data_IF_824763336900
#
_entry.id   IF_824763336900
#
_cell.length_a   1.000
_cell.length_b   1.000
_cell.length_c   1.000
_cell.angle_alpha   90.00
_cell.angle_beta   90.00
_cell.angle_gamma   90.00
#
_symmetry.space_group_name_H-M   'P 1'
#
loop_
_entity.id
_entity.type
_entity.pdbx_description
1 polymer ?
#
# COMPACT_ATOMS: atom_id res chain seq x y z
N UNK A 1 -19.99 -59.86 18.28
CA UNK A 1 -18.69 -59.82 17.56
C UNK A 1 -18.66 -58.37 16.95
N UNK A 2 -19.99 -57.54 16.77
CA UNK A 2 -18.97 -56.28 16.41
C UNK A 2 -18.95 -54.53 17.31
N UNK A 3 -19.12 -55.16 18.22
CA UNK A 3 -18.89 -54.03 19.61
C UNK A 3 -17.55 -54.46 20.05
N UNK A 4 -17.13 -55.51 20.12
CA UNK A 4 -15.28 -55.29 20.34
C UNK A 4 -14.37 -54.74 19.57
N UNK A 5 -14.12 -54.65 18.14
CA UNK A 5 -13.77 -54.25 17.19
C UNK A 5 -13.59 -52.61 17.02
N UNK A 6 -14.70 -52.32 17.63
CA UNK A 6 -15.22 -50.80 17.86
C UNK A 6 -14.12 -50.13 18.52
N UNK A 7 -13.78 -51.03 19.70
CA UNK A 7 -13.25 -50.27 21.00
C UNK A 7 -11.61 -50.25 20.52
N UNK A 8 -10.99 -50.94 20.15
CA UNK A 8 -9.49 -51.56 19.52
C UNK A 8 -9.25 -50.09 18.57
N UNK A 9 -10.14 -49.86 17.21
CA UNK A 9 -9.85 -48.94 16.61
C UNK A 9 -9.67 -47.59 17.01
N UNK A 10 -10.42 -47.10 17.67
CA UNK A 10 -10.48 -45.63 18.70
C UNK A 10 -9.03 -45.11 19.15
N UNK A 11 -8.28 -46.14 20.20
CA UNK A 11 -6.70 -45.57 20.36
C UNK A 11 -5.92 -45.64 19.87
N UNK A 12 -6.31 -46.35 18.61
CA UNK A 12 -5.33 -46.80 17.64
C UNK A 12 -4.78 -44.86 17.08
N UNK A 13 -6.31 -44.72 16.43
CA UNK A 13 -6.41 -44.03 15.65
C UNK A 13 -5.80 -42.46 16.13
N UNK A 14 -6.20 -42.22 17.75
CA UNK A 14 -5.94 -41.27 18.38
C UNK A 14 -4.30 -40.97 18.52
N UNK A 15 -3.60 -42.84 18.77
CA UNK A 15 -2.36 -42.63 18.56
C UNK A 15 -1.43 -42.05 16.98
N UNK A 16 -2.22 -42.05 16.63
CA UNK A 16 -1.15 -41.49 14.73
C UNK A 16 -0.97 -40.33 14.84
N UNK A 17 -2.63 -39.94 15.82
CA UNK A 17 -2.36 -38.16 15.52
C UNK A 17 -1.99 -37.35 16.06
N UNK A 18 -1.30 -37.91 17.58
CA UNK A 18 -0.11 -37.31 18.09
C UNK A 18 0.78 -37.54 17.97
N UNK A 19 1.33 -37.96 16.84
CA UNK A 19 2.52 -38.21 15.84
C UNK A 19 3.19 -37.31 14.88
N UNK A 20 2.01 -36.66 14.44
CA UNK A 20 1.84 -35.74 13.58
C UNK A 20 2.03 -34.30 14.18
N UNK A 21 2.38 -34.30 15.03
CA UNK A 21 2.42 -32.67 15.50
C UNK A 21 4.45 -32.59 15.91
N UNK A 22 5.28 -33.48 15.49
CA UNK A 22 6.19 -33.45 15.31
C UNK A 22 7.07 -32.26 14.62
N UNK A 23 7.18 -30.86 15.17
CA UNK A 23 8.48 -30.10 14.13
C UNK A 23 7.50 -29.05 13.40
N UNK A 24 7.11 -28.38 13.93
CA UNK A 24 6.46 -26.88 12.78
C UNK A 24 7.55 -25.86 14.33
N UNK A 25 8.74 -25.68 13.71
CA UNK A 25 9.96 -24.64 14.36
C UNK A 25 8.90 -23.32 14.11
N UNK A 26 8.08 -22.77 15.26
CA UNK A 26 7.34 -21.06 15.43
C UNK A 26 7.99 -20.18 14.71
N UNK A 27 9.25 -20.46 14.46
CA UNK A 27 10.69 -19.43 13.60
C UNK A 27 9.70 -19.07 12.29
N UNK A 28 9.63 -20.23 11.41
CA UNK A 28 8.63 -20.63 10.15
C UNK A 28 7.58 -19.95 9.62
N UNK A 29 6.50 -19.88 11.09
CA UNK A 29 5.41 -19.80 11.19
C UNK A 29 5.67 -17.96 11.33
N UNK A 30 6.27 -17.17 12.35
CA UNK A 30 6.26 -15.94 11.95
C UNK A 30 7.03 -15.04 11.14
N UNK A 31 7.96 -15.66 10.74
CA UNK A 31 8.44 -15.28 9.09
C UNK A 31 7.59 -15.46 8.19
N UNK A 32 6.51 -16.21 7.84
CA UNK A 32 5.71 -16.24 7.02
C UNK A 32 4.35 -15.32 6.70
N UNK A 33 3.91 -15.15 8.28
CA UNK A 33 3.05 -14.07 8.56
C UNK A 33 3.45 -12.54 7.94
N UNK A 34 4.76 -12.05 8.50
CA UNK A 34 5.35 -10.94 8.24
C UNK A 34 5.62 -10.62 6.69
N UNK A 35 5.59 -11.78 6.13
CA UNK A 35 6.03 -11.86 4.49
C UNK A 35 4.34 -11.45 3.79
N UNK A 36 3.47 -12.34 4.44
CA UNK A 36 2.12 -12.15 3.96
C UNK A 36 1.33 -10.80 4.49
N UNK A 37 1.77 -10.33 5.28
CA UNK A 37 0.93 -8.97 5.79
C UNK A 37 2.09 -7.64 4.80
N UNK A 38 3.45 -7.94 4.63
CA UNK A 38 4.32 -7.29 3.71
C UNK A 38 3.75 -7.32 2.28
N UNK A 39 3.24 -8.11 2.09
CA UNK A 39 2.54 -8.41 0.88
C UNK A 39 1.70 -7.60 0.65
N UNK A 40 0.71 -7.72 1.50
CA UNK A 40 -0.28 -7.27 1.56
C UNK A 40 -0.33 -5.69 1.28
N UNK A 41 0.18 -5.12 2.36
CA UNK A 41 0.96 -3.67 2.30
C UNK A 41 1.30 -3.29 0.93
N UNK A 42 2.27 -4.42 0.20
CA UNK A 42 2.49 -3.90 -0.95
C UNK A 42 1.52 -3.82 -2.15
N UNK A 43 0.42 -4.63 -1.46
CA UNK A 43 -0.80 -4.64 -2.72
C UNK A 43 -1.56 -3.36 -2.17
N UNK A 44 -1.56 -2.77 -1.19
CA UNK A 44 -2.44 -1.57 -1.10
C UNK A 44 -1.86 -0.74 -1.31
N UNK A 45 -0.78 -0.45 -1.44
CA UNK A 45 0.48 0.39 -2.06
C UNK A 45 0.08 0.65 -3.18
N UNK A 46 -0.15 -0.55 -4.08
CA UNK A 46 -0.10 -0.19 -5.80
C UNK A 46 -1.40 0.32 -5.75
N UNK A 47 -2.61 -0.40 -4.76
CA UNK A 47 -4.03 0.12 -5.46
C UNK A 47 -3.96 1.59 -5.30
N UNK A 48 -3.42 2.60 -3.81
CA UNK A 48 -3.96 3.51 -3.55
C UNK A 48 -2.59 3.98 -5.04
N UNK A 49 -1.88 3.68 -5.21
CA UNK A 49 -1.39 4.43 -6.50
C UNK A 49 -1.74 4.53 -7.34
N UNK A 50 -2.68 3.39 -8.06
CA UNK A 50 -3.62 3.58 -9.39
C UNK A 50 -4.96 4.38 -9.03
N UNK A 51 -5.87 4.43 -8.00
CA UNK A 51 -6.60 5.12 -7.55
C UNK A 51 -6.11 6.62 -7.32
N UNK A 52 -4.87 7.02 -7.50
CA UNK A 52 -4.15 8.67 -7.27
C UNK A 52 -3.83 9.17 -6.09
N UNK A 53 -4.17 8.01 -4.94
CA UNK A 53 -3.70 8.55 -3.33
C UNK A 53 -2.24 8.74 -3.57
N UNK A 54 -1.59 8.94 -4.12
CA UNK A 54 -0.16 8.53 -3.84
C UNK A 54 0.47 9.30 -2.94
N UNK A 55 0.04 9.75 -1.98
CA UNK A 55 1.13 10.18 -1.00
C UNK A 55 0.19 8.95 0.72
N UNK A 56 -0.61 8.51 0.13
CA UNK A 56 -0.64 7.54 1.20
C UNK A 56 -0.38 6.38 0.42
N UNK A 57 0.00 5.88 -0.39
CA UNK A 57 0.80 4.79 -1.43
C UNK A 57 2.21 5.02 -0.74
N UNK A 58 2.80 6.16 -0.47
CA UNK A 58 4.25 6.81 -0.10
C UNK A 58 4.37 6.08 1.51
N UNK A 59 3.59 6.40 2.16
CA UNK A 59 3.57 5.91 3.66
C UNK A 59 3.31 4.68 3.95
N UNK A 60 2.68 4.06 2.97
CA UNK A 60 2.55 2.66 3.31
C UNK A 60 3.66 2.02 2.80
N UNK A 61 4.25 2.22 1.75
CA UNK A 61 5.92 2.12 1.60
C UNK A 61 7.19 2.53 2.64
N UNK A 62 7.03 3.33 2.89
CA UNK A 62 7.55 3.81 4.44
C UNK A 62 7.23 3.14 5.56
N UNK A 63 5.84 2.42 5.95
CA UNK A 63 5.66 1.29 7.07
C UNK A 63 6.45 0.44 6.55
N UNK A 64 6.57 -0.15 5.33
CA UNK A 64 6.94 -1.71 4.63
C UNK A 64 8.96 -1.36 5.31
N UNK A 65 9.15 -0.16 4.56
CA UNK A 65 10.54 0.14 4.92
C UNK A 65 11.05 -0.27 6.52
N UNK A 66 10.02 0.05 7.32
CA UNK A 66 10.75 0.15 8.53
C UNK A 66 10.41 -0.93 9.48
N UNK A 67 8.57 -1.33 9.24
CA UNK A 67 8.12 -2.68 10.03
C UNK A 67 8.43 -3.83 9.81
N UNK A 68 8.78 -3.75 8.26
CA UNK A 68 9.10 -5.24 7.34
C UNK A 68 10.49 -5.03 6.89
N UNK A 69 11.62 -4.34 7.72
CA UNK A 69 12.81 -4.49 6.92
C UNK A 69 13.57 -5.58 6.53
N UNK A 70 13.44 -6.71 6.90
CA UNK A 70 13.85 -8.56 7.14
C UNK A 70 13.15 -8.90 5.79
N UNK A 71 12.21 -8.14 5.39
CA UNK A 71 11.52 -8.82 4.10
C UNK A 71 11.67 -8.15 2.62
N UNK A 72 13.11 -8.88 2.66
CA UNK A 72 13.77 -8.18 1.37
C UNK A 72 13.12 -8.68 0.13
N UNK A 73 12.51 -9.29 -0.17
CA UNK A 73 11.69 -9.08 -1.72
C UNK A 73 10.89 -8.43 -2.01
N UNK A 74 10.11 -8.26 -0.75
CA UNK A 74 8.77 -6.80 -0.88
C UNK A 74 9.11 -5.39 -0.44
N UNK A 75 10.47 -5.14 0.25
CA UNK A 75 11.18 -3.93 0.09
C UNK A 75 11.67 -3.71 -1.08
N UNK A 76 12.37 -4.41 -2.19
CA UNK A 76 13.11 -4.52 -3.05
C UNK A 76 11.30 -3.57 -4.12
N UNK A 77 10.75 -4.56 -4.16
CA UNK A 77 9.51 -4.08 -5.23
C UNK A 77 9.07 -2.51 -4.89
N UNK A 78 9.13 -2.42 -3.35
CA UNK A 78 8.43 -1.50 -2.78
C UNK A 78 9.26 -0.31 -3.42
N UNK A 79 11.00 -0.59 -3.26
CA UNK A 79 12.08 0.56 -3.49
C UNK A 79 11.94 0.96 -5.42
N UNK A 80 11.31 -0.11 -6.23
CA UNK A 80 11.13 0.23 -7.72
C UNK A 80 9.70 1.31 -7.38
N UNK A 81 8.85 1.04 -6.86
CA UNK A 81 7.28 1.61 -6.90
C UNK A 81 7.67 3.58 -5.68
N UNK A 82 8.69 3.95 -5.32
CA UNK A 82 8.52 4.83 -4.72
C UNK A 82 9.25 6.29 -5.42
N UNK A 83 9.99 5.88 -6.08
CA UNK A 83 10.59 7.24 -6.73
C UNK A 83 9.48 7.71 -8.27
N UNK A 84 8.24 6.40 -9.08
CA UNK A 84 7.23 6.61 -9.51
C UNK A 84 6.14 7.59 -8.94
N UNK A 85 5.81 7.17 -7.64
CA UNK A 85 5.15 7.74 -6.62
C UNK A 85 6.06 9.44 -6.09
N UNK A 86 6.97 9.59 -6.03
CA UNK A 86 7.50 10.76 -6.22
C UNK A 86 7.57 11.43 -6.99
N UNK A 87 7.78 11.27 -8.50
CA UNK A 87 7.42 11.79 -8.98
C UNK A 87 6.17 11.87 -10.04
N UNK A 88 4.76 11.37 -9.34
CA UNK A 88 3.62 11.87 -9.94
C UNK A 88 3.30 12.86 -8.35
N UNK A 89 3.81 12.78 -7.24
CA UNK A 89 3.60 13.63 -6.50
C UNK A 89 3.85 14.78 -6.74
N UNK A 90 5.32 15.16 -7.36
CA UNK A 90 5.62 16.39 -8.26
C UNK A 90 4.68 16.77 -9.64
N UNK A 91 4.81 15.86 -10.24
CA UNK A 91 3.88 16.16 -11.30
C UNK A 91 2.42 17.12 -10.85
N UNK A 92 1.48 16.40 -10.04
CA UNK A 92 0.25 16.65 -9.29
C UNK A 92 0.69 18.69 -9.01
N UNK A 93 1.99 18.16 -8.10
CA UNK A 93 2.11 20.16 -7.80
C UNK A 93 2.42 20.88 -8.63
N UNK A 94 3.43 20.46 -9.53
CA UNK A 94 3.46 21.40 -10.98
C UNK A 94 2.06 22.05 -11.64
N UNK A 95 0.86 20.18 -11.76
CA UNK A 95 -0.41 20.71 -12.61
C UNK A 95 -1.31 22.00 -11.50
N UNK A 96 -1.16 21.42 -10.53
CA UNK A 96 -1.72 22.27 -9.51
C UNK A 96 -1.58 23.58 -9.32
N UNK A 97 -0.33 24.13 -9.10
CA UNK A 97 0.81 25.20 -9.68
C UNK A 97 0.38 25.99 -11.10
N UNK A 98 0.41 25.40 -11.96
CA UNK A 98 0.67 26.16 -13.22
C UNK A 98 -1.07 26.16 -13.43
N UNK A 99 -2.17 25.64 -13.21
CA UNK A 99 -3.42 26.04 -12.78
C UNK A 99 -3.89 27.36 -11.80
N UNK A 100 -2.91 27.35 -10.88
CA UNK A 100 -2.93 28.66 -9.87
C UNK A 100 -3.11 30.19 -10.56
N UNK A 101 -1.20 29.57 -11.61
CA UNK A 101 -0.90 30.84 -12.31
C UNK A 101 -1.95 30.93 -13.63
N UNK A 102 -2.54 30.42 -14.18
CA UNK A 102 -2.82 30.77 -15.25
C UNK A 102 -4.65 31.07 -14.98
N UNK A 103 -5.11 30.91 -13.47
CA UNK A 103 -6.40 31.61 -13.18
C UNK A 103 -6.05 33.00 -12.76
N UNK A 104 -4.86 33.21 -12.24
CA UNK A 104 -4.41 35.24 -11.52
C UNK A 104 -4.14 35.68 -12.83
N UNK A 105 -3.61 34.99 -13.85
CA UNK A 105 -3.30 35.82 -14.86
C UNK A 105 -4.43 35.87 -15.75
N UNK A 106 -5.69 35.59 -15.89
CA UNK A 106 -6.71 35.24 -16.04
C UNK A 106 -7.82 36.47 -15.43
N UNK A 107 -7.78 36.22 -14.08
CA UNK A 107 -8.20 37.62 -13.08
C UNK A 107 -7.44 39.03 -12.98
N UNK A 108 -6.18 38.76 -13.69
CA UNK A 108 -5.51 39.88 -13.93
C UNK A 108 -5.67 40.57 -15.05
N UNK A 109 -5.68 40.10 -16.46
CA UNK A 109 -6.18 40.52 -17.58
C UNK A 109 -8.09 41.08 -17.15
N UNK A 110 -8.68 40.09 -16.80
CA UNK A 110 -10.14 41.10 -16.29
C UNK A 110 -10.34 42.41 -15.63
N UNK A 111 -9.44 42.28 -14.10
CA UNK A 111 -9.12 43.65 -13.52
C UNK A 111 -8.80 44.57 -14.50
N UNK A 112 -7.73 44.62 -15.60
CA UNK A 112 -7.35 45.23 -16.48
C UNK A 112 -8.49 46.14 -17.63
N UNK A 113 -9.14 45.18 -17.90
CA UNK A 113 -10.24 45.46 -18.39
C UNK A 113 -11.58 46.24 -18.04
N UNK A 114 -11.59 45.90 -16.83
CA UNK A 114 -12.70 47.07 -16.33
C UNK A 114 -11.86 48.02 -15.66
N UNK A 115 -10.56 48.39 -15.46
CA UNK A 115 -9.86 49.65 -15.31
C UNK A 115 -9.86 50.26 -16.71
N UNK A 116 -9.44 49.84 -17.79
CA UNK A 116 -9.77 50.46 -18.67
C UNK A 116 -10.96 51.32 -19.48
N UNK A 117 -12.65 50.09 -19.28
CA UNK A 117 -13.54 50.63 -19.25
C UNK A 117 -14.10 51.36 -18.42
N UNK A 118 -13.49 51.64 -17.34
CA UNK A 118 -13.76 53.16 -16.41
C UNK A 118 -13.11 54.31 -16.39
N UNK A 119 -11.88 54.39 -17.08
CA UNK A 119 -11.56 55.36 -17.79
C UNK A 119 -12.05 55.72 -18.72
N UNK A 120 -13.04 54.82 -19.88
CA UNK A 120 -13.33 55.94 -20.97
C UNK A 120 -14.81 56.49 -20.67
N UNK A 121 -15.17 56.26 -19.14
CA UNK A 121 -16.64 56.97 -18.51
C UNK A 121 -16.16 58.16 -18.15
N UNK A 122 -15.00 58.35 -17.43
CA UNK A 122 -14.39 60.53 -17.09
C UNK A 122 -13.92 60.99 -18.58
#
# INVERSE_FOLDING_TARGET
MFKEVRQYIFPVVISAIMLSCGGHSEDGQIINQDSIKAEGMLKDANNAFQNGEHERALLIIDEIDSVYAKQVTVRRKAMVLRPKLKESIIMNEIIATDSMIAYGLEKNDSINKLNKLRIKKE
#
